data_IF_126842686510
#
_entry.id   IF_126842686510
#
_cell.length_a   1.000
_cell.length_b   1.000
_cell.length_c   1.000
_cell.angle_alpha   90.00
_cell.angle_beta   90.00
_cell.angle_gamma   90.00
#
_symmetry.space_group_name_H-M   'P 1'
#
loop_
_entity.id
_entity.type
_entity.pdbx_description
1 polymer ?
#
# COMPACT_ATOMS: atom_id res chain seq x y z
N UNK A 1 -7.21 -3.27 -48.07
CA UNK A 1 -7.32 -1.87 -47.67
C UNK A 1 -8.91 -1.81 -46.90
N UNK A 2 -9.91 -1.63 -47.65
CA UNK A 2 -11.05 -1.83 -47.34
C UNK A 2 -11.50 -3.26 -46.66
N UNK A 3 -11.61 -3.78 -47.48
CA UNK A 3 -11.98 -5.37 -47.46
C UNK A 3 -11.33 -6.09 -46.14
N UNK A 4 -10.28 -5.96 -46.10
CA UNK A 4 -9.09 -6.52 -44.83
C UNK A 4 -9.53 -5.85 -43.34
N UNK A 5 -10.82 -4.89 -43.56
CA UNK A 5 -11.28 -4.66 -42.28
C UNK A 5 -12.88 -5.33 -41.87
N UNK A 6 -13.49 -5.93 -42.40
CA UNK A 6 -14.54 -6.16 -42.36
C UNK A 6 -14.47 -7.63 -42.08
N UNK A 7 -13.69 -8.04 -42.44
CA UNK A 7 -13.11 -9.84 -41.90
C UNK A 7 -12.04 -9.64 -40.37
N UNK A 8 -12.11 -8.58 -39.68
CA UNK A 8 -11.12 -9.30 -38.86
C UNK A 8 -11.62 -10.08 -37.60
N UNK A 9 -10.58 -10.67 -37.43
CA UNK A 9 -11.12 -12.06 -36.48
C UNK A 9 -11.27 -11.72 -35.10
N UNK A 10 -12.19 -12.87 -34.16
CA UNK A 10 -12.54 -12.82 -32.91
C UNK A 10 -11.52 -12.63 -32.37
N UNK A 11 -10.37 -13.33 -32.49
CA UNK A 11 -9.45 -13.14 -31.55
C UNK A 11 -8.50 -11.66 -31.25
N UNK A 12 -8.40 -11.33 -32.92
CA UNK A 12 -8.11 -9.81 -33.25
C UNK A 12 -8.92 -8.56 -32.68
N UNK A 13 -9.78 -9.07 -32.48
CA UNK A 13 -11.05 -8.06 -31.88
C UNK A 13 -11.06 -8.00 -30.54
N UNK A 14 -10.71 -9.22 -29.78
CA UNK A 14 -10.82 -9.16 -27.86
C UNK A 14 -9.48 -8.79 -27.83
N UNK A 15 -8.24 -9.26 -28.27
CA UNK A 15 -6.76 -8.69 -27.80
C UNK A 15 -7.05 -7.38 -28.03
N UNK A 16 -7.62 -6.45 -29.08
CA UNK A 16 -7.82 -5.58 -29.66
C UNK A 16 -8.22 -4.24 -28.45
N UNK A 17 -9.01 -4.92 -27.47
CA UNK A 17 -9.66 -4.48 -26.47
C UNK A 17 -9.03 -4.69 -25.08
N UNK A 18 -9.09 -6.07 -24.73
CA UNK A 18 -8.99 -6.35 -23.60
C UNK A 18 -7.39 -5.92 -23.26
N UNK A 19 -6.58 -6.46 -23.85
CA UNK A 19 -5.47 -5.75 -23.93
C UNK A 19 -5.12 -4.40 -23.46
N UNK A 20 -5.46 -3.51 -24.17
CA UNK A 20 -5.36 -2.17 -23.76
C UNK A 20 -6.25 -1.48 -22.75
N UNK A 21 -7.37 -1.99 -22.76
CA UNK A 21 -8.24 -1.63 -21.53
C UNK A 21 -7.26 -2.60 -20.05
N UNK A 22 -6.62 -3.51 -20.11
CA UNK A 22 -6.07 -4.10 -18.65
C UNK A 22 -5.04 -2.95 -18.44
N UNK A 23 -4.43 -2.57 -19.57
CA UNK A 23 -3.40 -1.78 -18.85
C UNK A 23 -3.91 -0.36 -18.52
N UNK A 24 -4.90 -0.17 -19.00
CA UNK A 24 -5.52 1.37 -18.32
C UNK A 24 -6.04 1.03 -17.00
N UNK A 25 -6.34 -0.07 -17.12
CA UNK A 25 -6.93 -0.29 -15.38
C UNK A 25 -5.89 -0.94 -14.27
N UNK A 26 -4.92 -1.59 -14.52
CA UNK A 26 -4.14 -1.65 -14.04
C UNK A 26 -3.44 -1.22 -13.13
N UNK A 27 -2.75 0.31 -14.02
CA UNK A 27 -2.60 1.96 -13.46
C UNK A 27 -3.70 1.99 -11.66
N UNK A 28 -4.40 2.52 -12.21
CA UNK A 28 -5.61 2.78 -11.22
C UNK A 28 -5.90 1.81 -10.35
N UNK A 29 -6.07 0.61 -10.27
CA UNK A 29 -6.49 -0.90 -9.25
C UNK A 29 -4.88 -0.30 -8.55
N UNK A 30 -3.68 -0.24 -9.37
CA UNK A 30 -2.41 -0.33 -8.52
C UNK A 30 -2.23 0.32 -7.61
N UNK A 31 -2.55 1.75 -7.67
CA UNK A 31 -2.85 2.95 -6.62
C UNK A 31 -3.25 2.44 -5.31
N UNK A 32 -4.85 2.21 -5.50
CA UNK A 32 -5.73 1.50 -4.37
C UNK A 32 -5.18 -0.04 -3.58
N UNK A 33 -4.11 -0.81 -4.68
CA UNK A 33 -3.82 -1.71 -4.40
C UNK A 33 -2.66 -1.24 -3.21
N UNK A 34 -1.62 -0.58 -3.32
CA UNK A 34 -0.70 0.07 -2.34
C UNK A 34 -1.31 0.97 -1.46
N UNK A 35 -2.06 1.85 -1.36
CA UNK A 35 -2.74 2.13 -0.13
C UNK A 35 -3.42 1.40 0.77
N UNK A 36 -4.31 0.35 0.25
CA UNK A 36 -4.63 -0.54 1.14
C UNK A 36 -3.65 -1.68 1.75
N UNK A 37 -2.43 -1.77 1.24
CA UNK A 37 -1.52 -2.36 1.51
C UNK A 37 -0.83 -1.32 2.91
N UNK A 38 -0.73 0.00 2.81
CA UNK A 38 0.02 1.03 3.40
C UNK A 38 -0.97 1.06 4.74
N UNK A 39 -2.35 0.82 4.25
CA UNK A 39 -3.23 0.45 5.71
C UNK A 39 -3.23 -0.34 6.62
N UNK A 40 -2.52 -1.70 5.68
CA UNK A 40 -2.72 -2.98 6.52
C UNK A 40 -4.08 -3.61 6.50
N UNK A 41 -4.18 -3.11 6.18
CA UNK A 41 -6.05 -3.87 5.25
C UNK A 41 -6.16 -4.90 4.24
N UNK A 42 -5.25 -5.49 3.50
CA UNK A 42 -4.39 -6.46 2.93
C UNK A 42 -2.74 -7.30 3.05
N UNK A 43 -3.08 -8.41 3.20
CA UNK A 43 -1.73 -9.18 3.50
C UNK A 43 -2.21 -10.35 2.31
N UNK A 44 -1.07 -9.91 0.99
CA UNK A 44 -1.09 -11.27 0.46
C UNK A 44 -0.16 -12.46 0.93
N UNK A 45 -0.75 -13.41 0.34
CA UNK A 45 0.53 -14.48 0.59
C UNK A 45 1.14 -15.10 -0.63
N UNK A 46 1.87 -16.15 -0.27
CA UNK A 46 3.69 -16.59 -1.01
C UNK A 46 2.60 -16.90 -2.19
N UNK A 47 1.61 -16.16 -2.93
CA UNK A 47 1.17 -16.56 -4.56
C UNK A 47 0.66 -15.31 -4.96
N UNK A 48 1.99 -13.73 -4.34
CA UNK A 48 1.62 -12.87 -4.84
C UNK A 48 1.68 -12.57 -6.21
N UNK A 49 2.76 -12.87 -6.68
CA UNK A 49 2.86 -12.60 -8.59
C UNK A 49 1.48 -13.00 -8.87
N UNK A 50 1.28 -14.14 -9.00
CA UNK A 50 0.14 -14.59 -9.43
C UNK A 50 -1.53 -14.17 -9.09
N UNK A 51 -1.53 -13.49 -8.14
CA UNK A 51 -2.48 -12.98 -7.38
C UNK A 51 -2.33 -11.55 -7.78
N UNK A 52 -1.57 -10.59 -7.83
CA UNK A 52 -1.42 -9.58 -8.77
C UNK A 52 -2.03 -9.64 -10.08
N UNK A 53 -1.02 -10.83 -10.64
CA UNK A 53 -1.62 -10.52 -12.11
C UNK A 53 -3.44 -10.83 -12.14
N UNK A 54 -3.92 -11.99 -11.62
CA UNK A 54 -5.70 -11.83 -12.13
C UNK A 54 -6.05 -10.75 -11.62
N UNK A 55 -5.39 -10.73 -10.32
CA UNK A 55 -6.60 -9.12 -9.65
C UNK A 55 -6.24 -8.12 -10.33
N UNK A 56 -5.31 -7.82 -11.12
CA UNK A 56 -5.28 -6.15 -11.36
C UNK A 56 -5.28 -6.27 -13.27
N UNK A 57 -5.01 -7.48 -13.99
CA UNK A 57 -4.78 -7.80 -15.15
C UNK A 57 -6.36 -8.35 -16.11
N UNK A 58 -6.80 -8.87 -15.07
CA UNK A 58 -8.32 -9.34 -15.59
C UNK A 58 -9.47 -8.40 -15.02
N UNK A 59 -10.30 -7.74 -16.09
CA UNK A 59 -11.40 -7.09 -15.59
C UNK A 59 -12.53 -7.96 -15.32
N UNK A 60 -12.37 -9.54 -14.89
CA UNK A 60 -13.41 -10.49 -14.68
C UNK A 60 -12.91 -11.16 -13.53
N UNK A 61 -11.67 -10.86 -12.43
CA UNK A 61 -10.81 -11.22 -11.33
C UNK A 61 -12.14 -11.35 -10.37
N UNK A 62 -12.82 -10.11 -10.19
CA UNK A 62 -14.28 -9.93 -8.61
C UNK A 62 -14.89 -11.28 -8.77
N UNK A 63 -15.05 -12.01 -10.23
CA UNK A 63 -16.49 -13.45 -9.96
C UNK A 63 -15.49 -14.86 -9.84
N UNK A 64 -14.71 -14.69 -10.73
CA UNK A 64 -13.51 -15.53 -11.07
C UNK A 64 -12.70 -16.12 -9.86
N UNK A 65 -12.23 -14.94 -8.88
CA UNK A 65 -10.85 -15.40 -7.87
C UNK A 65 -12.28 -15.73 -6.80
N UNK A 66 -12.86 -15.14 -6.13
CA UNK A 66 -14.00 -15.87 -5.26
C UNK A 66 -14.26 -17.50 -5.05
N UNK A 67 -14.87 -17.99 -6.71
CA UNK A 67 -14.91 -18.75 -7.01
C UNK A 67 -13.51 -19.99 -7.06
N UNK A 68 -12.62 -19.48 -7.74
CA UNK A 68 -11.17 -20.31 -7.56
C UNK A 68 -10.97 -20.47 -6.05
N UNK A 69 -10.84 -19.72 -4.99
CA UNK A 69 -10.99 -19.57 -3.54
C UNK A 69 -11.80 -21.01 -2.72
N UNK A 70 -12.84 -20.73 -3.41
CA UNK A 70 -14.47 -21.85 -2.78
C UNK A 70 -14.21 -22.85 -3.69
N UNK A 71 -13.65 -23.34 -4.75
CA UNK A 71 -13.55 -24.56 -5.48
C UNK A 71 -12.08 -24.84 -5.45
N UNK A 72 -11.22 -24.62 -4.88
CA UNK A 72 -9.87 -25.07 -4.58
C UNK A 72 -8.97 -24.91 -3.77
N UNK A 73 -9.93 -24.46 -2.79
CA UNK A 73 -9.11 -24.26 -1.24
C UNK A 73 -7.59 -23.00 -1.22
N UNK A 74 -8.22 -22.16 -2.07
CA UNK A 74 -6.86 -21.33 -2.45
C UNK A 74 -6.80 -19.79 -2.00
N UNK A 75 -5.63 -19.73 -0.73
CA UNK A 75 -5.79 -17.95 -0.68
C UNK A 75 -4.94 -17.18 -1.41
N UNK A 76 -5.60 -16.54 -1.81
CA UNK A 76 -4.40 -15.06 -2.82
C UNK A 76 -4.15 -14.03 -1.82
N UNK A 77 -4.86 -14.02 -0.14
CA UNK A 77 -4.62 -13.17 0.77
C UNK A 77 -5.60 -12.72 1.93
N UNK A 78 -5.16 -12.48 2.47
CA UNK A 78 -6.19 -11.79 4.03
C UNK A 78 -6.13 -11.01 4.28
N UNK A 79 -7.27 -10.24 4.48
CA UNK A 79 -8.06 -9.40 5.11
C UNK A 79 -8.76 -8.55 4.16
N UNK A 80 -10.44 -7.69 5.19
CA UNK A 80 -11.12 -7.00 4.63
C UNK A 80 -10.47 -6.44 3.12
N UNK A 81 -9.47 -5.65 2.69
CA UNK A 81 -9.00 -4.60 2.36
C UNK A 81 -8.94 -5.68 0.49
N UNK A 82 -9.09 -6.93 0.30
CA UNK A 82 -9.20 -7.64 -0.56
C UNK A 82 -10.31 -7.85 -1.50
N UNK A 83 -11.83 -7.51 -0.41
CA UNK A 83 -13.19 -7.05 -0.75
C UNK A 83 -13.19 -5.54 -0.93
N UNK A 84 -12.74 -4.81 -0.56
CA UNK A 84 -12.82 -3.45 -1.37
C UNK A 84 -12.07 -3.38 -2.25
N UNK A 85 -11.14 -3.80 -2.38
CA UNK A 85 -10.13 -3.51 -3.79
C UNK A 85 -10.83 -4.43 -5.06
N UNK A 86 -11.90 -5.76 -4.93
CA UNK A 86 -12.72 -6.30 -5.82
C UNK A 86 -13.66 -5.13 -6.13
N UNK A 87 -14.45 -4.58 -5.00
CA UNK A 87 -15.58 -3.63 -5.25
C UNK A 87 -15.18 -2.49 -5.89
N UNK A 88 -13.68 -1.53 -5.56
CA UNK A 88 -12.89 -0.84 -6.66
C UNK A 88 -12.33 -1.25 -8.06
N UNK A 89 -12.25 -2.39 -8.24
CA UNK A 89 -12.20 -2.92 -9.35
C UNK A 89 -13.59 -2.98 -10.35
N UNK A 90 -14.65 -2.87 -10.04
CA UNK A 90 -15.21 -2.84 -11.10
C UNK A 90 -15.72 -1.66 -11.45
N UNK A 91 -15.93 -0.93 -11.09
CA UNK A 91 -16.05 0.68 -11.80
C UNK A 91 -14.63 0.97 -12.13
N UNK A 92 -13.56 1.04 -12.39
CA UNK A 92 -12.06 0.74 -12.70
C UNK A 92 -11.98 0.23 -14.14
N UNK A 93 -12.69 -1.16 -14.06
CA UNK A 93 -12.91 -2.13 -15.27
C UNK A 93 -13.98 -1.73 -16.55
N UNK A 94 -15.18 -1.10 -15.47
CA UNK A 94 -15.75 -0.68 -16.75
C UNK A 94 -15.72 0.57 -17.63
N UNK A 95 -14.99 1.48 -16.71
CA UNK A 95 -14.37 2.73 -17.13
C UNK A 95 -13.41 2.33 -17.98
N UNK A 96 -12.45 1.69 -17.98
CA UNK A 96 -11.41 1.03 -19.07
C UNK A 96 -11.90 0.35 -20.12
N UNK A 97 -12.61 -0.94 -20.01
CA UNK A 97 -13.36 -1.47 -20.98
C UNK A 97 -14.13 -0.45 -21.73
N UNK A 98 -14.98 0.51 -21.13
CA UNK A 98 -15.51 1.40 -22.13
C UNK A 98 -15.18 2.58 -22.74
N UNK A 99 -13.86 3.05 -22.39
CA UNK A 99 -12.97 4.01 -22.95
C UNK A 99 -12.07 3.43 -24.43
N UNK A 100 -11.63 1.98 -24.01
CA UNK A 100 -10.98 1.48 -24.58
C UNK A 100 -11.73 0.95 -26.11
N UNK A 101 -12.87 0.56 -25.54
CA UNK A 101 -14.34 -0.53 -26.50
C UNK A 101 -14.50 0.89 -27.60
N UNK A 102 -14.70 2.33 -27.17
CA UNK A 102 -15.45 3.32 -27.83
C UNK A 102 -14.36 3.94 -28.94
N UNK A 103 -13.06 4.30 -28.31
CA UNK A 103 -12.06 3.99 -29.66
C UNK A 103 -11.92 2.96 -30.58
N UNK A 104 -11.87 1.54 -30.14
CA UNK A 104 -11.51 1.00 -31.36
C UNK A 104 -13.03 0.66 -31.85
N UNK A 105 -14.28 0.62 -31.81
CA UNK A 105 -15.40 1.10 -32.22
C UNK A 105 -15.29 1.84 -33.40
N UNK A 106 -14.98 3.27 -33.08
CA UNK A 106 -14.87 4.49 -34.14
C UNK A 106 -13.70 4.14 -34.87
N UNK A 107 -12.26 3.84 -34.80
CA UNK A 107 -11.37 4.18 -34.95
C UNK A 107 -11.04 2.49 -35.93
N UNK A 108 -11.26 1.22 -35.53
CA UNK A 108 -11.00 0.35 -36.32
C UNK A 108 -12.17 -0.53 -37.29
N UNK A 109 -13.22 -0.20 -36.10
CA UNK A 109 -14.35 -0.64 -37.07
C UNK A 109 -15.31 0.07 -37.70
N UNK A 110 -14.96 1.58 -37.54
CA UNK A 110 -16.01 2.42 -37.87
C UNK A 110 -17.89 2.53 -37.81
N UNK A 111 -18.07 1.74 -36.41
CA UNK A 111 -19.34 1.71 -36.22
C UNK A 111 -19.21 2.57 -34.82
N UNK A 112 -20.97 2.97 -34.47
CA UNK A 112 -21.24 4.00 -34.11
C UNK A 112 -20.57 3.08 -32.15
N UNK A 113 -20.11 3.35 -31.46
CA UNK A 113 -20.05 2.89 -30.17
C UNK A 113 -21.92 2.50 -29.39
N UNK A 114 -22.04 1.73 -28.82
CA UNK A 114 -23.78 1.32 -28.08
C UNK A 114 -23.65 2.69 -27.35
N UNK A 115 -24.77 2.99 -26.59
CA UNK A 115 -24.51 3.28 -25.17
C UNK A 115 -24.32 2.61 -23.90
N UNK A 116 -23.49 2.67 -23.32
CA UNK A 116 -23.67 1.56 -21.88
C UNK A 116 -22.29 0.65 -22.34
N UNK A 117 -21.49 0.75 -23.82
CA UNK A 117 -20.74 -0.44 -24.40
C UNK A 117 -19.79 -1.18 -23.51
N UNK A 118 -19.28 -0.42 -22.18
CA UNK A 118 -18.28 -0.54 -21.26
C UNK A 118 -18.72 -1.56 -20.54
N UNK A 119 -20.15 -1.19 -19.91
CA UNK A 119 -20.42 -1.86 -18.73
C UNK A 119 -21.11 -3.39 -19.43
N UNK A 120 -21.82 -3.27 -20.55
CA UNK A 120 -22.09 -4.46 -21.67
C UNK A 120 -21.05 -4.95 -21.93
N UNK A 121 -19.88 -4.80 -22.62
CA UNK A 121 -18.55 -5.58 -22.73
C UNK A 121 -18.74 -5.98 -21.19
N UNK A 122 -18.55 -5.19 -19.75
CA UNK A 122 -17.68 -6.07 -18.83
C UNK A 122 -18.68 -6.98 -18.33
N UNK A 123 -20.15 -6.63 -18.00
CA UNK A 123 -20.86 -8.13 -17.54
C UNK A 123 -21.19 -8.91 -18.70
N UNK A 124 -20.73 -9.00 -20.01
CA UNK A 124 -20.37 -10.27 -20.86
C UNK A 124 -19.25 -10.96 -20.04
N UNK A 125 -18.36 -9.95 -19.92
CA UNK A 125 -16.95 -11.09 -19.87
C UNK A 125 -16.92 -11.12 -18.46
N UNK A 126 -17.29 -10.26 -17.47
CA UNK A 126 -17.00 -11.01 -15.81
C UNK A 126 -18.01 -11.95 -15.87
N UNK A 127 -19.49 -12.14 -16.69
CA UNK A 127 -20.14 -13.64 -16.94
C UNK A 127 -19.15 -14.78 -17.17
N UNK A 128 -18.04 -14.67 -18.00
CA UNK A 128 -17.60 -16.02 -19.12
C UNK A 128 -16.42 -16.24 -17.95
N UNK A 129 -15.74 -15.30 -17.97
CA UNK A 129 -14.88 -15.42 -17.07
C UNK A 129 -15.32 -15.80 -15.45
N UNK A 130 -15.66 -15.60 -14.96
CA UNK A 130 -16.34 -16.67 -13.90
C UNK A 130 -16.57 -17.86 -14.10
N UNK A 131 -17.09 -18.88 -15.10
CA UNK A 131 -17.01 -19.78 -15.51
C UNK A 131 -15.65 -20.50 -16.24
N UNK A 132 -15.11 -19.53 -17.09
CA UNK A 132 -13.93 -19.91 -18.08
C UNK A 132 -12.09 -19.54 -17.09
N UNK A 133 -12.41 -18.86 -16.03
CA UNK A 133 -11.11 -18.58 -15.30
C UNK A 133 -11.26 -20.08 -14.16
N UNK A 134 -11.98 -20.44 -13.81
CA UNK A 134 -11.88 -21.54 -12.91
C UNK A 134 -11.90 -22.57 -13.84
N UNK A 135 -12.11 -23.01 -14.86
CA UNK A 135 -12.27 -24.22 -16.22
C UNK A 135 -9.76 -23.97 -16.11
N UNK A 136 -10.38 -22.89 -16.39
CA UNK A 136 -8.84 -22.45 -16.71
C UNK A 136 -7.99 -22.92 -16.08
N UNK A 137 -7.91 -22.81 -14.84
CA UNK A 137 -6.57 -22.84 -13.54
C UNK A 137 -7.32 -24.24 -12.99
N UNK A 138 -8.00 -24.52 -13.71
CA UNK A 138 -8.53 -26.52 -12.74
C UNK A 138 -7.58 -27.07 -13.88
N UNK A 139 -7.71 -27.20 -15.75
CA UNK A 139 -7.35 -27.66 -16.37
C UNK A 139 -5.56 -27.42 -16.88
N UNK A 140 -4.93 -25.88 -16.27
CA UNK A 140 -3.82 -25.61 -16.20
C UNK A 140 -2.91 -25.96 -15.33
N UNK A 141 -3.47 -26.06 -13.81
CA UNK A 141 -3.00 -27.03 -12.63
C UNK A 141 -3.23 -28.44 -12.73
N UNK A 142 -3.65 -29.04 -13.56
CA UNK A 142 -4.19 -30.30 -13.96
C UNK A 142 -2.78 -30.64 -14.85
N UNK A 143 -2.76 -30.22 -15.98
CA UNK A 143 -1.53 -30.22 -16.27
C UNK A 143 -0.14 -29.79 -16.15
N UNK A 144 -0.10 -28.82 -15.18
CA UNK A 144 1.62 -28.56 -14.11
C UNK A 144 1.16 -30.28 -13.59
N UNK A 145 0.65 -30.23 -12.87
CA UNK A 145 1.04 -31.61 -11.89
C UNK A 145 1.26 -32.98 -12.28
N UNK A 146 0.48 -33.08 -13.84
CA UNK A 146 1.24 -34.28 -14.63
C UNK A 146 2.36 -33.91 -15.22
N UNK A 147 3.00 -32.81 -15.56
CA UNK A 147 3.94 -32.72 -16.31
C UNK A 147 5.02 -32.60 -15.46
N UNK A 148 4.90 -32.05 -14.13
CA UNK A 148 5.53 -32.43 -12.65
C UNK A 148 6.09 -33.61 -12.83
N UNK A 149 4.86 -34.44 -12.69
CA UNK A 149 5.09 -35.65 -12.39
C UNK A 149 6.24 -36.33 -12.98
N UNK A 150 5.73 -36.07 -15.05
CA UNK A 150 6.30 -36.87 -16.00
C UNK A 150 7.75 -36.53 -15.89
N UNK A 151 7.89 -35.07 -15.55
CA UNK A 151 9.82 -34.72 -15.76
C UNK A 151 10.25 -35.51 -14.55
N UNK A 152 9.43 -35.68 -13.55
CA UNK A 152 10.51 -36.45 -12.44
C UNK A 152 10.80 -37.74 -13.43
N UNK A 153 10.10 -38.79 -13.71
CA UNK A 153 10.00 -39.89 -14.07
C UNK A 153 10.90 -39.86 -15.65
N UNK A 154 10.83 -39.01 -16.12
CA UNK A 154 11.78 -38.49 -17.48
C UNK A 154 13.43 -38.33 -16.62
N UNK A 155 13.42 -37.62 -15.58
CA UNK A 155 15.02 -37.48 -15.10
C UNK A 155 15.48 -39.28 -14.31
N UNK A 156 14.80 -39.83 -14.06
CA UNK A 156 14.98 -40.88 -13.10
C UNK A 156 15.41 -42.08 -14.56
N UNK A 157 14.92 -41.86 -15.78
CA UNK A 157 15.16 -42.74 -16.61
C UNK A 157 16.20 -43.13 -17.20
N UNK A 158 16.43 -44.55 -17.47
CA UNK A 158 17.80 -44.69 -17.40
C UNK A 158 19.08 -43.78 -18.61
N UNK A 159 18.81 -43.56 -19.74
CA UNK A 159 19.73 -43.08 -20.73
C UNK A 159 19.56 -41.19 -20.00
N UNK A 160 19.11 -40.81 -19.52
CA UNK A 160 19.26 -39.48 -18.52
C UNK A 160 19.84 -39.53 -17.13
N UNK A 161 19.16 -40.57 -16.27
CA UNK A 161 20.04 -40.52 -15.19
C UNK A 161 21.75 -40.86 -14.95
N UNK A 162 22.56 -40.98 -16.34
CA UNK A 162 23.92 -41.02 -16.31
C UNK A 162 24.41 -39.57 -16.42
N UNK A 163 23.45 -38.82 -17.01
CA UNK A 163 23.45 -36.86 -17.32
C UNK A 163 23.56 -36.34 -15.65
N UNK A 164 22.44 -36.78 -15.00
CA UNK A 164 21.74 -36.44 -14.05
C UNK A 164 22.05 -36.83 -12.64
N UNK A 165 22.79 -37.76 -12.40
CA UNK A 165 23.59 -38.37 -11.24
C UNK A 165 24.67 -37.88 -11.12
N UNK A 166 25.38 -37.97 -12.37
CA UNK A 166 27.37 -37.75 -12.94
C UNK A 166 28.25 -36.55 -13.43
N UNK A 167 26.48 -35.43 -13.81
CA UNK A 167 27.06 -34.35 -14.95
C UNK A 167 26.44 -33.22 -14.78
N UNK A 168 25.02 -32.99 -14.20
CA UNK A 168 24.51 -32.02 -14.27
C UNK A 168 24.64 -31.24 -12.49
N UNK A 169 24.84 -30.12 -12.36
CA UNK A 169 25.03 -29.20 -10.96
C UNK A 169 23.56 -28.91 -10.73
N UNK A 170 23.30 -28.86 -9.42
CA UNK A 170 22.00 -28.88 -8.72
C UNK A 170 20.90 -28.00 -9.56
N UNK A 171 21.65 -26.54 -9.82
CA UNK A 171 21.21 -25.37 -10.42
C UNK A 171 20.42 -25.67 -11.68
N UNK A 172 21.25 -26.55 -12.33
CA UNK A 172 20.77 -26.71 -14.28
C UNK A 172 19.77 -28.02 -14.23
N UNK A 173 20.08 -28.69 -13.46
CA UNK A 173 18.95 -29.34 -12.74
C UNK A 173 17.57 -29.12 -12.69
N UNK A 174 17.71 -28.16 -11.50
CA UNK A 174 16.08 -27.64 -11.41
C UNK A 174 16.00 -26.87 -12.28
N UNK A 175 16.84 -25.60 -13.39
CA UNK A 175 16.44 -25.34 -14.09
C UNK A 175 15.83 -25.99 -15.91
N UNK A 176 16.26 -27.21 -15.72
CA UNK A 176 15.95 -27.73 -17.08
C UNK A 176 14.24 -28.46 -16.71
N UNK A 177 14.44 -29.30 -15.40
CA UNK A 177 13.15 -29.63 -14.82
C UNK A 177 11.93 -28.56 -15.18
N UNK A 178 12.08 -27.13 -14.72
CA UNK A 178 11.25 -26.24 -14.59
C UNK A 178 10.91 -25.53 -16.47
N UNK A 179 11.80 -25.94 -16.65
CA UNK A 179 11.56 -25.34 -18.24
C UNK A 179 10.62 -26.65 -18.92
N UNK A 180 11.10 -27.68 -18.77
CA UNK A 180 10.18 -28.82 -18.64
C UNK A 180 8.57 -28.61 -18.80
N UNK A 181 8.90 -28.92 -17.15
CA UNK A 181 7.16 -28.74 -16.76
C UNK A 181 6.30 -27.30 -17.31
N UNK A 182 7.32 -26.19 -16.91
CA UNK A 182 6.60 -25.17 -17.30
C UNK A 182 6.59 -24.57 -18.77
N UNK A 183 7.37 -24.79 -19.49
CA UNK A 183 6.88 -25.00 -20.94
C UNK A 183 5.47 -25.34 -21.96
N UNK A 184 5.43 -26.75 -21.09
CA UNK A 184 3.75 -27.68 -21.29
C UNK A 184 2.75 -26.81 -20.41
N UNK A 185 3.28 -25.98 -19.38
CA UNK A 185 2.18 -25.56 -18.08
C UNK A 185 1.66 -24.29 -19.46
N UNK A 186 2.58 -23.47 -19.74
CA UNK A 186 2.77 -22.42 -20.45
C UNK A 186 1.46 -22.27 -21.75
N UNK A 187 2.60 -22.86 -22.60
CA UNK A 187 1.94 -23.13 -23.88
C UNK A 187 0.46 -23.65 -23.86
N UNK A 188 -0.20 -24.58 -22.77
CA UNK A 188 -1.45 -24.72 -22.47
C UNK A 188 -2.19 -23.59 -21.78
N UNK A 189 -1.30 -22.86 -20.83
CA UNK A 189 -2.29 -21.64 -20.53
C UNK A 189 -2.46 -20.53 -21.97
N UNK A 190 -1.47 -20.37 -22.83
CA UNK A 190 -1.65 -19.57 -23.74
C UNK A 190 -2.48 -19.95 -24.69
N UNK A 191 -2.94 -21.18 -24.89
CA UNK A 191 -3.69 -21.61 -26.07
C UNK A 191 -5.12 -21.28 -25.14
N UNK A 192 -4.96 -22.08 -23.73
CA UNK A 192 -6.56 -21.53 -23.29
C UNK A 192 -6.74 -20.00 -23.55
N UNK A 193 -5.75 -19.07 -22.79
CA UNK A 193 -6.07 -17.70 -22.99
C UNK A 193 -6.41 -16.89 -24.39
N UNK A 194 -6.21 -17.54 -25.26
CA UNK A 194 -6.15 -17.28 -27.31
C UNK A 194 -7.72 -17.73 -27.27
N UNK A 195 -8.17 -19.03 -26.72
CA UNK A 195 -9.72 -19.47 -26.51
C UNK A 195 -10.86 -18.28 -26.08
N UNK A 196 -10.24 -18.18 -24.65
CA UNK A 196 -10.90 -16.86 -24.25
C UNK A 196 -11.30 -15.54 -24.26
N UNK A 197 -9.88 -15.08 -25.34
CA UNK A 197 -10.06 -14.29 -26.33
C UNK A 197 -11.04 -14.03 -26.97
N UNK A 198 -10.77 -15.31 -27.97
CA UNK A 198 -11.63 -15.34 -29.19
C UNK A 198 -13.13 -15.18 -28.75
N UNK A 199 -13.51 -15.87 -27.66
CA UNK A 199 -14.96 -16.06 -27.25
C UNK A 199 -15.29 -14.68 -27.10
N UNK A 200 -14.60 -13.96 -26.55
CA UNK A 200 -14.87 -12.51 -25.82
C UNK A 200 -14.62 -11.65 -27.17
N UNK A 201 -13.91 -11.63 -28.41
CA UNK A 201 -13.83 -11.02 -29.26
C UNK A 201 -15.09 -11.37 -30.21
N UNK A 202 -15.57 -12.84 -30.72
CA UNK A 202 -16.73 -12.98 -30.94
C UNK A 202 -18.15 -12.75 -30.35
N UNK A 203 -17.97 -12.04 -29.36
CA UNK A 203 -19.54 -11.55 -28.74
C UNK A 203 -19.31 -9.72 -28.85
N UNK A 204 -18.00 -9.18 -28.66
CA UNK A 204 -17.84 -8.29 -29.27
C UNK A 204 -17.91 -7.62 -30.79
N UNK A 205 -17.88 -8.80 -31.23
CA UNK A 205 -17.68 -8.81 -32.81
C UNK A 205 -19.73 -8.47 -33.38
N UNK A 206 -20.47 -9.22 -32.45
CA UNK A 206 -21.38 -9.29 -32.62
C UNK A 206 -22.27 -8.19 -32.42
N UNK A 207 -21.98 -7.54 -31.44
CA UNK A 207 -22.24 -6.16 -31.11
C UNK A 207 -22.19 -5.09 -32.03
N UNK A 208 -20.65 -5.37 -32.60
CA UNK A 208 -20.39 -4.42 -33.88
C UNK A 208 -21.02 -4.47 -35.03
N UNK A 209 -21.47 -5.51 -34.95
CA UNK A 209 -22.53 -6.34 -36.06
C UNK A 209 -24.00 -5.69 -35.88
N UNK A 210 -24.52 -5.66 -34.79
CA UNK A 210 -25.73 -4.77 -34.40
C UNK A 210 -25.18 -3.42 -34.44
N UNK A 211 -24.53 -2.92 -34.34
CA UNK A 211 -24.18 -0.98 -34.44
C UNK A 211 -24.34 -0.84 -35.76
N UNK A 212 -24.89 0.42 -35.76
CA UNK A 212 -24.73 1.00 -37.08
C UNK A 212 -23.23 1.85 -37.29
N UNK A 213 -23.17 1.49 -38.91
CA UNK A 213 -22.02 2.54 -39.53
C UNK A 213 -21.89 3.92 -39.00
N UNK A 214 -20.74 4.45 -38.90
CA UNK A 214 -20.77 5.64 -38.76
C UNK A 214 -20.62 6.37 -39.71
N UNK A 215 -21.34 7.72 -39.68
CA UNK A 215 -21.53 8.55 -40.97
C UNK A 215 -20.80 9.69 -41.12
N UNK A 216 -19.83 9.75 -40.42
CA UNK A 216 -19.05 10.76 -40.92
C UNK A 216 -17.75 9.78 -42.13
N UNK A 217 -17.15 11.14 -42.32
CA UNK A 217 -16.01 10.94 -43.04
C UNK A 217 -14.87 11.05 -42.08
N UNK A 218 -13.66 10.21 -42.68
CA UNK A 218 -12.94 10.00 -41.44
C UNK A 218 -12.14 10.85 -40.46
N UNK A 219 -11.47 12.53 -41.45
CA UNK A 219 -11.22 13.28 -40.87
C UNK A 219 -12.23 14.09 -39.59
N UNK A 220 -13.52 14.14 -39.95
CA UNK A 220 -14.46 14.38 -38.61
C UNK A 220 -14.69 13.15 -37.60
N UNK A 221 -14.47 12.07 -38.12
CA UNK A 221 -14.28 11.00 -37.58
C UNK A 221 -13.37 11.45 -35.88
N UNK A 222 -12.34 11.84 -36.60
CA UNK A 222 -10.83 11.96 -35.84
C UNK A 222 -10.71 13.12 -35.13
N UNK A 223 -11.95 14.30 -35.65
CA UNK A 223 -12.61 15.49 -34.93
C UNK A 223 -13.50 15.46 -33.51
N UNK A 224 -14.49 14.18 -33.85
CA UNK A 224 -15.75 13.83 -32.89
C UNK A 224 -14.42 12.77 -31.91
N UNK A 225 -13.68 12.03 -32.03
CA UNK A 225 -12.91 11.80 -31.04
C UNK A 225 -11.56 12.22 -30.47
N UNK A 226 -11.14 13.44 -30.55
CA UNK A 226 -10.71 14.33 -29.77
C UNK A 226 -11.52 14.98 -29.15
N UNK A 227 -12.63 15.58 -29.67
CA UNK A 227 -13.40 16.10 -29.09
C UNK A 227 -13.93 15.46 -27.35
N UNK A 228 -14.10 13.96 -27.70
CA UNK A 228 -14.31 12.65 -27.14
C UNK A 228 -13.02 12.93 -25.66
N UNK A 229 -12.27 13.52 -26.05
CA UNK A 229 -10.95 13.20 -24.58
C UNK A 229 -11.50 14.83 -24.07
N UNK A 230 -11.93 15.84 -24.40
CA UNK A 230 -11.83 16.94 -23.92
C UNK A 230 -13.55 16.98 -22.95
N UNK A 231 -13.64 17.14 -21.85
CA UNK A 231 -14.52 17.02 -21.01
C UNK A 231 -15.60 17.59 -21.38
N UNK A 232 -16.87 17.78 -21.97
CA UNK A 232 -17.81 18.55 -22.06
C UNK A 232 -17.74 19.81 -21.00
N UNK A 233 -17.96 19.49 -19.60
CA UNK A 233 -17.44 20.65 -18.48
C UNK A 233 -16.12 20.40 -17.82
N UNK A 234 -15.45 21.51 -18.34
CA UNK A 234 -14.36 21.65 -18.02
C UNK A 234 -14.04 21.68 -16.25
N UNK A 235 -14.97 22.43 -15.57
CA UNK A 235 -15.69 23.35 -14.29
C UNK A 235 -15.33 21.76 -13.33
N UNK A 236 -16.23 20.98 -14.00
CA UNK A 236 -16.59 19.47 -13.05
C UNK A 236 -15.32 19.04 -13.30
N UNK A 237 -14.48 18.63 -14.46
CA UNK A 237 -13.34 18.13 -14.55
C UNK A 237 -12.35 18.51 -13.20
N UNK A 238 -12.24 20.43 -13.14
CA UNK A 238 -11.01 20.93 -12.08
C UNK A 238 -12.15 20.90 -10.67
N UNK A 239 -13.28 20.48 -10.80
CA UNK A 239 -13.47 20.41 -9.36
C UNK A 239 -13.33 19.10 -8.69
N UNK A 240 -13.39 18.03 -9.75
CA UNK A 240 -13.50 16.59 -9.23
C UNK A 240 -11.99 16.48 -9.08
N UNK A 241 -10.95 16.64 -9.80
CA UNK A 241 -9.72 16.75 -9.90
C UNK A 241 -9.21 16.95 -8.52
N UNK A 242 -9.71 18.78 -8.08
CA UNK A 242 -9.21 19.27 -6.78
C UNK A 242 -9.61 18.15 -5.70
N UNK A 243 -10.92 17.88 -5.56
CA UNK A 243 -11.81 17.00 -4.72
C UNK A 243 -11.01 16.01 -4.35
N UNK A 244 -10.78 14.80 -5.28
CA UNK A 244 -9.66 13.99 -5.38
C UNK A 244 -8.60 14.18 -4.56
N UNK A 245 -7.90 15.35 -5.19
CA UNK A 245 -6.79 15.81 -4.63
C UNK A 245 -6.70 15.73 -2.83
N UNK A 246 -7.68 16.62 -2.47
CA UNK A 246 -8.03 17.42 -1.44
C UNK A 246 -8.07 15.34 -0.74
N UNK A 247 -9.18 14.93 -0.77
CA UNK A 247 -9.35 13.90 -0.05
C UNK A 247 -8.34 12.43 -0.28
N UNK A 248 -7.38 12.89 -1.20
CA UNK A 248 -6.33 11.95 -1.32
C UNK A 248 -4.83 12.65 -0.31
N UNK A 249 -5.00 13.76 -0.56
CA UNK A 249 -4.01 14.52 0.94
C UNK A 249 -4.56 14.17 2.13
N UNK A 250 -6.16 14.18 2.52
CA UNK A 250 -6.15 14.16 3.66
C UNK A 250 -5.79 12.28 4.28
N UNK A 251 -6.43 11.56 3.42
CA UNK A 251 -6.01 10.47 3.36
C UNK A 251 -4.59 10.04 3.77
N UNK A 252 -3.75 10.46 2.56
CA UNK A 252 -2.21 10.28 3.19
C UNK A 252 -1.76 11.15 4.65
N UNK A 253 -2.52 12.17 4.94
CA UNK A 253 -2.16 12.59 6.40
C UNK A 253 -2.63 11.61 7.67
N UNK A 254 -3.82 10.88 7.22
CA UNK A 254 -4.20 9.94 8.32
C UNK A 254 -3.86 8.34 7.92
N UNK A 255 -3.15 8.13 7.09
CA UNK A 255 -2.60 7.28 6.88
C UNK A 255 -1.00 7.03 7.02
N UNK A 256 -0.43 8.23 7.00
CA UNK A 256 1.02 8.48 7.66
C UNK A 256 1.77 7.42 8.69
N UNK A 257 2.04 6.63 8.83
CA UNK A 257 2.37 5.71 9.81
C UNK A 257 3.32 6.40 11.13
N UNK A 258 2.68 6.11 12.26
CA UNK A 258 3.43 7.18 13.49
C UNK A 258 5.15 6.88 13.41
N UNK A 259 5.36 7.64 12.48
CA UNK A 259 7.22 7.85 12.26
C UNK A 259 7.88 8.51 12.75
N UNK A 260 6.92 9.88 13.08
CA UNK A 260 7.60 9.93 14.40
C UNK A 260 7.72 8.84 15.43
N UNK A 261 9.32 9.52 15.89
CA UNK A 261 9.69 8.16 16.75
C UNK A 261 9.01 8.28 17.78
N UNK A 262 8.13 7.15 18.38
CA UNK A 262 7.48 7.41 20.17
C UNK A 262 8.86 6.85 20.70
N UNK A 263 9.08 7.99 21.67
CA UNK A 263 10.61 7.55 22.82
C UNK A 263 9.86 6.17 23.60
N UNK A 264 10.69 4.87 22.84
CA UNK A 264 10.74 3.78 24.10
C UNK A 264 10.71 3.87 24.98
N UNK A 265 9.76 3.46 26.12
CA UNK A 265 9.66 3.57 27.46
C UNK A 265 11.18 3.49 28.45
N UNK A 266 12.21 2.46 27.79
CA UNK A 266 13.76 2.68 27.70
C UNK A 266 14.52 3.94 28.14
N UNK A 267 14.13 4.75 27.13
CA UNK A 267 14.90 6.47 27.19
C UNK A 267 13.67 7.35 26.81
N UNK A 268 13.19 7.02 28.13
CA UNK A 268 12.38 8.82 28.43
C UNK A 268 13.28 9.46 28.84
N UNK A 269 13.57 10.62 28.70
CA UNK A 269 14.42 11.96 28.48
C UNK A 269 14.39 12.25 29.67
N UNK A 270 15.62 12.74 30.39
CA UNK A 270 15.64 13.00 31.58
C UNK A 270 14.95 14.52 31.56
N UNK A 271 14.05 14.72 32.54
CA UNK A 271 13.37 16.30 32.97
C UNK A 271 14.19 16.95 33.35
N UNK A 272 14.78 17.87 32.92
CA UNK A 272 15.67 18.71 32.88
C UNK A 272 15.04 20.26 33.70
N UNK A 273 14.96 19.81 34.59
CA UNK A 273 14.57 20.73 35.84
C UNK A 273 14.96 22.61 35.00
N UNK A 274 14.03 23.25 34.78
CA UNK A 274 14.35 24.38 34.13
C UNK A 274 14.49 25.33 35.68
N UNK A 275 16.06 25.62 35.43
CA UNK A 275 15.93 27.06 36.03
C UNK A 275 14.98 27.93 36.48
N UNK A 276 14.61 28.11 38.01
CA UNK A 276 13.30 28.46 38.34
C UNK A 276 13.76 30.20 37.37
N UNK A 277 12.88 30.88 36.49
CA UNK A 277 13.11 31.96 35.56
C UNK A 277 13.55 33.11 36.92
N UNK A 278 14.81 33.62 36.62
CA UNK A 278 15.48 34.45 37.75
C UNK A 278 14.12 36.05 38.21
N UNK A 279 13.33 36.39 38.60
CA UNK A 279 12.70 37.32 39.07
C UNK A 279 13.43 38.62 39.93
N UNK A 280 13.85 39.40 39.45
CA UNK A 280 14.16 40.39 40.63
C UNK A 280 14.07 41.25 41.30
N UNK A 281 12.65 40.94 40.99
CA UNK A 281 11.86 41.89 42.57
C UNK A 281 11.97 40.61 43.68
N UNK A 282 12.23 39.60 43.47
CA UNK A 282 12.25 38.73 44.94
C UNK A 282 13.45 39.17 45.23
N UNK A 283 14.53 38.78 44.26
CA UNK A 283 15.72 38.91 44.88
C UNK A 283 16.21 40.73 45.49
N UNK A 284 15.50 41.47 45.09
CA UNK A 284 15.07 42.89 45.41
C UNK A 284 14.37 42.99 46.55
N UNK A 285 13.47 42.45 46.86
CA UNK A 285 12.73 42.72 48.47
C UNK A 285 13.39 41.86 49.55
N UNK A 286 14.05 40.73 48.98
CA UNK A 286 14.96 39.88 49.91
C UNK A 286 16.15 40.39 50.13
N UNK A 287 16.52 41.20 49.72
CA UNK A 287 18.13 41.79 50.26
C UNK A 287 17.35 43.52 50.51
N UNK A 288 16.02 44.05 50.23
CA UNK A 288 15.66 45.31 51.03
C UNK A 288 15.31 44.35 52.40
N UNK A 289 14.68 43.59 52.69
CA UNK A 289 14.63 42.61 54.44
C UNK A 289 15.39 42.48 55.22
N UNK A 290 16.89 41.94 54.02
CA UNK A 290 18.36 41.76 54.81
C UNK A 290 18.54 42.92 55.66
N UNK A 291 18.71 44.34 54.59
CA UNK A 291 19.33 45.45 54.70
C UNK A 291 18.79 45.56 56.51
N UNK A 292 17.28 45.87 56.03
CA UNK A 292 16.28 46.11 57.23
C UNK A 292 16.68 45.48 58.67
N UNK A 293 17.09 44.19 58.61
CA UNK A 293 17.29 43.56 59.83
C UNK A 293 18.56 43.70 59.81
N UNK A 294 19.82 43.83 59.48
CA UNK A 294 21.09 44.14 59.76
C UNK A 294 20.90 46.00 60.54
N UNK A 295 20.11 46.72 59.78
CA UNK A 295 20.02 48.40 60.34
C UNK A 295 19.24 47.96 62.26
N UNK A 296 18.45 47.10 61.62
CA UNK A 296 17.57 47.00 62.87
C UNK A 296 18.60 46.21 64.60
N UNK A 297 19.48 45.29 63.74
CA UNK A 297 20.86 44.71 64.34
C UNK A 297 21.80 45.55 64.78
N UNK A 298 21.86 46.76 64.26
CA UNK A 298 23.10 47.59 64.52
C UNK A 298 22.83 48.36 65.57
N UNK A 299 21.38 48.94 65.19
CA UNK A 299 20.72 50.21 66.08
C UNK A 299 20.47 49.34 67.66
N UNK A 300 20.35 47.80 67.96
CA UNK A 300 19.98 47.06 69.01
C UNK A 300 21.77 46.73 69.51
N UNK A 301 22.82 46.52 69.15
CA UNK A 301 24.01 46.39 69.24
C UNK A 301 24.56 47.94 69.87
N UNK A 302 24.10 49.22 69.25
CA UNK A 302 24.78 50.44 69.87
C UNK A 302 23.95 50.44 70.94
N UNK A 303 22.37 50.28 71.35
CA UNK A 303 21.90 50.65 72.69
C UNK A 303 22.56 49.58 73.61
N UNK A 304 23.06 47.96 73.26
CA UNK A 304 23.99 47.39 74.15
C UNK A 304 25.72 48.18 74.13
N UNK A 305 26.10 48.86 73.02
CA UNK A 305 27.09 49.63 73.94
C UNK A 305 27.27 50.27 75.01
N UNK A 306 26.26 51.36 74.75
CA UNK A 306 25.86 52.14 75.67
C UNK A 306 25.32 51.97 77.12
N UNK A 307 24.42 50.86 76.97
CA UNK A 307 24.07 50.11 78.26
C UNK A 307 25.74 49.44 78.76
N UNK A 308 25.88 48.92 78.52
CA UNK A 308 27.49 47.79 78.39
C UNK A 308 28.96 48.98 79.11
N UNK A 309 28.45 50.32 78.55
CA UNK A 309 29.20 51.35 79.44
C UNK A 309 28.77 51.61 80.32
N UNK A 310 27.48 51.95 80.61
CA UNK A 310 26.87 51.56 82.05
C UNK A 310 26.92 50.31 83.16
N UNK A 311 27.66 49.67 82.39
CA UNK A 311 27.14 48.32 83.54
C UNK A 311 29.14 47.86 84.02
N UNK A 312 30.43 48.52 82.76
CA UNK A 312 30.90 47.92 82.72
C UNK A 312 31.71 48.41 84.09
N UNK A 313 31.10 49.15 85.06
CA UNK A 313 31.80 50.26 86.11
C UNK A 313 31.92 49.48 87.62
N UNK A 314 30.93 48.16 87.33
CA UNK A 314 30.35 47.46 88.60
C UNK A 314 31.17 46.03 89.30
N UNK A 315 32.01 45.30 88.55
CA UNK A 315 32.04 44.00 88.79
C UNK A 315 33.64 43.49 88.32
N UNK A 316 34.58 42.82 89.36
CA UNK A 316 35.98 42.20 88.81
C UNK A 316 36.20 41.17 89.90
N UNK A 317 36.98 39.92 89.20
CA UNK A 317 36.72 38.67 90.13
C UNK A 317 35.94 37.46 90.29
N UNK A 318 36.05 36.35 90.36
CA UNK A 318 37.91 35.55 90.57
C UNK A 318 37.44 34.10 91.06
N UNK A 319 38.00 32.94 90.78
CA UNK A 319 38.03 32.10 89.44
C UNK A 319 38.94 30.96 89.80
N UNK A 320 38.92 29.54 89.03
CA UNK A 320 39.29 28.42 88.65
C UNK A 320 38.84 27.25 89.71
N UNK A 321 39.20 25.86 89.67
CA UNK A 321 39.32 25.12 88.39
C UNK A 321 40.28 23.60 88.41
N UNK A 322 40.09 23.19 87.82
CA UNK A 322 40.63 21.57 87.21
C UNK A 322 40.78 20.39 87.93
N UNK A 323 40.72 19.62 87.45
CA UNK A 323 41.05 18.72 86.13
C UNK A 323 40.85 17.13 86.42
N UNK A 324 40.47 16.31 85.20
CA UNK A 324 40.75 15.07 84.71
C UNK A 324 41.02 13.72 85.65
N UNK A 325 41.42 12.30 85.50
CA UNK A 325 41.43 11.50 84.12
C UNK A 325 41.35 10.08 84.41
N UNK A 326 40.63 9.01 83.90
CA UNK A 326 40.48 8.76 82.12
C UNK A 326 40.02 7.12 81.93
N UNK A 327 39.67 7.05 81.02
CA UNK A 327 40.12 5.43 79.90
C UNK A 327 39.28 3.94 80.47
N UNK A 328 39.39 3.09 79.13
CA UNK A 328 37.88 2.89 78.66
C UNK A 328 38.10 1.11 77.99
N UNK A 329 36.74 0.94 77.65
CA UNK A 329 36.73 0.41 76.30
C UNK A 329 36.04 -1.61 76.83
N UNK A 330 35.02 -1.87 75.99
CA UNK A 330 35.16 -3.09 74.92
C UNK A 330 34.17 -3.02 73.82
N UNK A 331 34.43 -4.06 72.76
CA UNK A 331 34.28 -4.12 71.22
C UNK A 331 33.18 -5.01 71.46
N UNK A 332 32.29 -4.98 70.32
CA UNK A 332 31.74 -6.42 69.30
C UNK A 332 31.71 -6.18 68.41
N UNK A 333 31.91 -6.82 67.11
CA UNK A 333 31.29 -6.69 65.90
C UNK A 333 29.34 -6.31 65.93
#
# INVERSE_FOLDING_TARGET
>A
MAEERESMSPTRIGFGILWPACWTAMVVKAVFAVLLLTMGLVHFEGRFGLAVIMLFISPVSVFSIPIIMALFGTHFGEGIGLEFLFWLSIPVDIWALGLVARTFFLERLRKEPPDGLGLAIWWRSALIGAFFLPLLWWIVSFVTDNAITASHTMAEMESLRHLTETGLPVAERIGLELTIWGSISSAVLAVLSLIGVSILGQIIRRMAEESRPASENYQGLITRWDLMRVPADQGLLLTSLAGVGVVCSLMFWTILPVTTPHPHECCKKPDVEVEPVFKPSQSLNSTAQRVASLTAQIDALEQQKTDQKNQKAKSKGKAGGKTTEDSPAKAKP
#
